data_IF_587397825378
#
_entry.id   IF_587397825378
#
_cell.length_a   1.000
_cell.length_b   1.000
_cell.length_c   1.000
_cell.angle_alpha   90.00
_cell.angle_beta   90.00
_cell.angle_gamma   90.00
#
_symmetry.space_group_name_H-M   'P 1'
#
loop_
_entity.id
_entity.type
_entity.pdbx_description
1 polymer ?
#
# COMPACT_ATOMS: atom_id res chain seq x y z
N UNK A 1 10.09 30.08 25.40
CA UNK A 1 9.37 29.17 24.92
C UNK A 1 9.72 28.28 24.69
N UNK A 2 8.81 27.08 24.85
CA UNK A 2 8.64 25.96 25.25
C UNK A 2 8.62 25.30 24.44
N UNK A 3 9.40 24.92 23.16
CA UNK A 3 9.05 23.66 21.71
C UNK A 3 8.13 22.69 22.21
N UNK A 4 6.76 22.85 22.32
CA UNK A 4 5.86 22.05 21.94
C UNK A 4 6.54 20.12 21.67
N UNK A 5 6.97 19.68 22.02
CA UNK A 5 7.10 18.62 21.25
C UNK A 5 6.16 17.45 20.78
N UNK A 6 6.34 17.19 19.18
CA UNK A 6 5.41 16.76 18.65
C UNK A 6 5.17 15.52 18.99
N UNK A 7 3.97 15.63 19.20
CA UNK A 7 3.28 14.76 19.88
C UNK A 7 2.70 12.94 18.81
N UNK A 8 2.74 13.54 17.48
CA UNK A 8 2.44 12.93 16.49
C UNK A 8 3.25 11.42 16.64
N UNK A 9 4.74 11.86 16.38
CA UNK A 9 5.37 10.04 16.77
C UNK A 9 5.01 9.27 17.80
N UNK A 10 4.64 9.80 19.19
CA UNK A 10 4.22 9.14 20.50
C UNK A 10 2.28 8.30 20.26
N UNK A 11 2.06 8.89 19.22
CA UNK A 11 0.60 8.54 18.77
C UNK A 11 0.64 6.60 18.01
N UNK A 12 1.37 6.66 17.09
CA UNK A 12 2.09 5.84 16.47
C UNK A 12 2.26 4.55 16.62
N UNK A 13 3.28 4.79 17.86
CA UNK A 13 4.22 4.12 18.54
C UNK A 13 3.94 3.63 19.97
N UNK A 14 2.47 4.52 19.92
CA UNK A 14 1.57 3.74 20.82
C UNK A 14 0.44 2.88 20.64
N UNK A 15 -0.24 3.07 19.13
CA UNK A 15 -0.66 1.56 18.72
C UNK A 15 0.33 0.88 18.07
N UNK A 16 1.56 0.92 17.98
CA UNK A 16 2.49 -0.67 17.86
C UNK A 16 2.94 -0.76 18.47
N UNK A 17 2.95 -0.63 19.46
CA UNK A 17 3.07 -0.98 21.56
C UNK A 17 1.65 -1.56 21.76
N UNK A 18 0.73 -1.54 21.15
CA UNK A 18 -0.75 -2.30 21.60
C UNK A 18 -1.10 -1.74 22.79
N UNK A 19 -0.74 -0.01 22.98
CA UNK A 19 -0.70 0.88 24.20
C UNK A 19 -2.28 1.74 23.93
N UNK A 20 -2.63 1.80 22.36
CA UNK A 20 -3.62 2.51 22.11
C UNK A 20 -4.55 1.88 20.79
N UNK A 21 -5.67 1.99 20.95
CA UNK A 21 -6.58 1.01 20.02
C UNK A 21 -6.43 1.89 18.54
N UNK A 22 -6.74 0.98 17.45
CA UNK A 22 -6.49 1.22 16.47
C UNK A 22 -7.32 2.39 15.96
N UNK A 23 -8.48 1.90 16.18
CA UNK A 23 -10.22 1.67 15.68
C UNK A 23 -10.92 2.70 16.73
N UNK A 24 -10.22 3.64 17.41
CA UNK A 24 -11.22 4.54 18.15
C UNK A 24 -10.31 5.53 19.11
N UNK A 25 -9.22 5.13 18.98
CA UNK A 25 -7.72 5.95 19.72
C UNK A 25 -7.87 5.68 21.22
N UNK A 26 -8.77 5.21 21.37
CA UNK A 26 -8.56 4.78 23.30
C UNK A 26 -7.73 4.47 23.60
N UNK A 27 -6.83 4.67 25.11
CA UNK A 27 -5.88 4.39 25.67
C UNK A 27 -6.29 2.60 26.35
N UNK A 28 -7.93 2.93 27.00
CA UNK A 28 -8.32 1.63 27.32
C UNK A 28 -8.37 0.43 27.01
N UNK A 29 -6.90 -0.31 26.56
CA UNK A 29 -6.95 -1.34 25.78
C UNK A 29 -6.06 -2.62 26.76
N UNK A 30 -6.37 -3.67 26.33
CA UNK A 30 -6.04 -4.85 27.28
C UNK A 30 -5.14 -5.84 26.21
N UNK A 31 -3.79 -6.34 26.57
CA UNK A 31 -3.30 -7.68 25.95
C UNK A 31 -3.71 -8.41 26.17
N UNK A 32 -4.16 -9.73 24.72
CA UNK A 32 -4.87 -10.97 25.15
C UNK A 32 -3.75 -11.94 25.19
N UNK A 33 -3.63 -13.04 25.84
CA UNK A 33 -2.38 -13.66 25.44
C UNK A 33 -1.65 -14.44 24.26
N UNK A 34 -3.07 -14.10 22.79
CA UNK A 34 -2.62 -14.87 21.40
C UNK A 34 -1.91 -13.72 20.58
N UNK A 35 -1.95 -12.24 21.91
CA UNK A 35 -1.09 -10.91 21.07
C UNK A 35 -1.78 -10.55 20.48
N UNK A 36 -3.20 -9.90 21.02
CA UNK A 36 -3.85 -9.17 20.30
C UNK A 36 -4.32 -7.75 21.28
N UNK A 37 -4.48 -6.61 20.35
CA UNK A 37 -5.11 -5.67 21.33
C UNK A 37 -6.51 -5.76 21.39
N UNK A 38 -7.48 -6.00 22.75
CA UNK A 38 -9.15 -5.60 22.50
C UNK A 38 -8.87 -4.65 23.18
N UNK A 39 -9.63 -3.77 22.51
CA UNK A 39 -10.07 -2.10 23.12
C UNK A 39 -11.41 -2.40 24.71
N UNK A 40 -11.28 -1.57 25.45
CA UNK A 40 -12.47 -1.96 26.49
C UNK A 40 -13.39 -0.61 26.32
N UNK A 41 -13.33 0.47 24.94
CA UNK A 41 -14.24 1.41 24.86
C UNK A 41 -15.35 0.56 23.60
N UNK A 42 -14.38 0.31 22.31
CA UNK A 42 -14.93 0.28 21.26
C UNK A 42 -15.11 -1.73 21.28
N UNK A 43 -14.79 -2.57 22.00
CA UNK A 43 -15.14 -3.86 22.32
C UNK A 43 -14.10 -4.49 21.17
N UNK A 44 -13.67 -3.75 20.22
CA UNK A 44 -13.13 -4.28 19.17
C UNK A 44 -11.67 -5.00 19.42
N UNK A 45 -10.91 -5.87 18.13
CA UNK A 45 -9.67 -6.45 18.40
C UNK A 45 -8.68 -6.47 17.21
N UNK A 46 -7.72 -6.21 17.14
CA UNK A 46 -6.67 -6.29 16.21
C UNK A 46 -5.36 -7.22 17.02
N UNK A 47 -4.61 -7.86 16.11
CA UNK A 47 -3.47 -8.80 16.23
C UNK A 47 -1.97 -7.77 15.99
N UNK A 48 -1.14 -7.52 17.42
CA UNK A 48 -0.53 -6.50 17.48
C UNK A 48 0.93 -7.12 15.95
N UNK A 49 0.64 -8.16 15.48
CA UNK A 49 1.72 -8.58 14.45
C UNK A 49 1.67 -8.48 13.14
N UNK A 50 0.08 -8.37 13.06
CA UNK A 50 -1.04 -7.97 12.11
C UNK A 50 -0.44 -6.53 11.41
N UNK A 51 -0.79 -5.65 12.37
CA UNK A 51 -1.35 -4.25 12.87
C UNK A 51 0.52 -3.46 11.87
N UNK A 52 1.42 -4.38 12.79
CA UNK A 52 2.59 -4.09 12.60
C UNK A 52 3.30 -4.39 10.64
N UNK A 53 2.36 -5.64 10.07
CA UNK A 53 2.63 -6.17 9.27
C UNK A 53 1.85 -5.13 8.17
N UNK A 54 0.98 -4.67 8.11
CA UNK A 54 0.27 -3.56 7.53
C UNK A 54 0.69 -2.19 7.73
N UNK A 55 1.44 -1.83 8.33
CA UNK A 55 2.19 -0.54 8.50
C UNK A 55 3.00 -0.57 7.89
N UNK A 56 3.82 -1.58 7.92
CA UNK A 56 5.24 -1.87 7.45
C UNK A 56 5.32 -2.18 5.14
N UNK A 57 3.81 -2.28 4.99
CA UNK A 57 3.30 -2.57 3.77
C UNK A 57 2.82 -1.05 3.24
N UNK A 58 2.01 -0.36 3.97
CA UNK A 58 1.92 1.05 4.18
C UNK A 58 3.27 1.94 3.87
N UNK A 59 4.13 1.67 4.50
CA UNK A 59 5.72 2.24 4.44
C UNK A 59 6.07 1.73 2.91
N UNK A 60 6.03 0.63 2.74
CA UNK A 60 6.73 0.41 1.40
C UNK A 60 6.64 0.79 0.28
N UNK A 61 4.67 0.77 0.02
CA UNK A 61 4.12 1.82 -0.67
C UNK A 61 4.75 3.12 -0.61
N UNK A 62 4.52 3.71 0.24
CA UNK A 62 5.02 4.91 -0.04
C UNK A 62 6.29 5.42 -0.33
N UNK A 63 7.65 3.69 -0.01
CA UNK A 63 8.96 4.21 -0.27
C UNK A 63 8.73 3.97 -1.89
N UNK A 64 7.91 3.68 -2.53
CA UNK A 64 7.77 2.70 -3.80
C UNK A 64 8.71 1.52 -4.07
N UNK A 65 8.71 0.79 -3.17
CA UNK A 65 9.45 -0.36 -2.99
C UNK A 65 8.44 -1.67 -3.80
N UNK A 66 9.37 -2.08 -4.59
CA UNK A 66 8.19 -2.68 -5.72
C UNK A 66 7.64 -4.04 -5.03
N UNK A 67 6.80 -4.65 -5.23
CA UNK A 67 5.49 -5.48 -4.56
C UNK A 67 6.51 -7.00 -3.79
N UNK A 68 7.61 -7.27 -5.08
CA UNK A 68 8.01 -8.59 -4.80
C UNK A 68 9.44 -8.76 -3.95
N UNK A 69 9.86 -7.57 -3.56
CA UNK A 69 10.93 -7.10 -2.77
C UNK A 69 10.29 -7.14 -1.13
N UNK A 70 9.44 -6.46 -1.22
CA UNK A 70 8.75 -5.82 -0.28
C UNK A 70 7.82 -7.45 0.38
N UNK A 71 7.54 -8.45 -0.39
CA UNK A 71 7.37 -9.77 -0.13
C UNK A 71 8.21 -10.33 0.47
N UNK A 72 9.60 -10.93 -0.38
CA UNK A 72 10.28 -11.52 0.06
C UNK A 72 11.04 -11.19 1.85
N UNK A 73 10.73 -9.46 2.00
CA UNK A 73 11.55 -9.33 3.05
C UNK A 73 10.35 -9.66 4.39
N UNK A 74 9.17 -9.60 4.20
CA UNK A 74 7.72 -10.09 5.03
C UNK A 74 7.65 -11.23 5.02
N UNK A 75 8.70 -12.56 4.21
CA UNK A 75 7.79 -13.68 3.74
C UNK A 75 6.56 -13.69 3.61
N UNK A 76 5.81 -13.11 2.35
CA UNK A 76 4.71 -13.22 2.53
C UNK A 76 4.43 -13.29 0.80
N UNK A 77 2.80 -14.32 0.46
CA UNK A 77 3.31 -14.00 -1.06
C UNK A 77 3.07 -13.10 -2.00
N UNK A 78 3.72 -12.70 -2.61
CA UNK A 78 3.69 -11.19 -3.73
C UNK A 78 2.67 -10.93 -4.16
N UNK A 79 1.50 -11.37 -4.79
CA UNK A 79 0.18 -11.24 -4.84
C UNK A 79 -0.93 -10.17 -3.99
N UNK A 80 -0.35 -11.07 -2.98
CA UNK A 80 -1.00 -10.16 -1.53
C UNK A 80 -0.71 -8.67 -1.56
N UNK A 81 0.56 -8.71 -1.52
CA UNK A 81 1.25 -7.25 -1.61
C UNK A 81 0.45 -6.09 -2.85
N UNK A 82 1.00 -6.72 -3.77
CA UNK A 82 0.16 -6.52 -4.98
C UNK A 82 -0.91 -5.79 -4.97
N UNK A 83 -2.13 -6.71 -4.33
CA UNK A 83 -3.24 -6.66 -4.22
C UNK A 83 -3.30 -5.01 -3.24
N UNK A 84 -2.64 -4.99 -2.21
CA UNK A 84 -3.22 -4.05 -1.47
C UNK A 84 -2.44 -2.62 -2.04
N UNK A 85 -1.09 -2.62 -2.72
CA UNK A 85 -1.18 -1.67 -3.50
C UNK A 85 -2.00 -0.58 -4.34
N UNK A 86 -2.56 -2.16 -5.16
CA UNK A 86 -3.87 -1.75 -6.43
C UNK A 86 -4.62 -1.32 -5.48
N UNK A 87 -5.19 -1.29 -4.09
CA UNK A 87 -6.52 -0.63 -3.57
C UNK A 87 -5.66 0.65 -3.01
N UNK A 88 -4.85 0.76 -2.74
CA UNK A 88 -3.81 1.93 -1.98
C UNK A 88 -4.03 3.15 -3.51
N UNK A 89 -3.46 2.24 -4.08
CA UNK A 89 -3.57 3.50 -5.91
C UNK A 89 -5.14 3.99 -6.18
N UNK A 90 -5.90 3.19 -6.24
CA UNK A 90 -7.12 3.12 -6.75
C UNK A 90 -7.79 4.06 -5.10
N UNK A 91 -7.48 3.82 -4.05
CA UNK A 91 -7.98 4.83 -2.96
C UNK A 91 -7.77 6.29 -3.44
N UNK A 92 -5.90 6.63 -3.71
CA UNK A 92 -5.63 7.94 -3.80
C UNK A 92 -5.95 7.98 -5.23
N UNK A 93 -6.16 7.83 -6.37
CA UNK A 93 -7.20 7.88 -6.98
C UNK A 93 -8.73 8.70 -6.91
N UNK A 94 -9.15 7.94 -6.30
CA UNK A 94 -10.68 8.80 -5.96
C UNK A 94 -10.56 10.05 -5.11
N UNK A 95 -9.47 9.56 -3.76
CA UNK A 95 -9.13 11.27 -3.42
C UNK A 95 -8.72 12.41 -4.43
N UNK A 96 -7.67 12.23 -5.23
CA UNK A 96 -7.33 13.24 -6.21
C UNK A 96 -8.62 13.71 -6.75
N UNK A 97 -9.51 12.97 -7.42
CA UNK A 97 -10.53 12.78 -8.13
C UNK A 97 -11.70 13.84 -7.34
N UNK A 98 -11.65 14.01 -6.18
CA UNK A 98 -12.90 14.45 -4.68
C UNK A 98 -12.18 15.49 -5.10
N UNK A 99 -10.76 16.00 -4.33
CA UNK A 99 -10.18 17.55 -4.31
C UNK A 99 -9.73 17.83 -5.83
N UNK A 100 -9.82 17.59 -7.12
CA UNK A 100 -9.97 18.08 -8.26
C UNK A 100 -11.98 18.57 -8.43
N UNK A 101 -12.93 17.75 -8.33
CA UNK A 101 -14.28 18.36 -8.39
C UNK A 101 -14.25 19.49 -7.42
N UNK A 102 -13.98 19.28 -6.49
CA UNK A 102 -13.59 20.55 -5.02
C UNK A 102 -13.04 21.91 -5.55
N UNK A 103 -12.14 21.81 -6.17
CA UNK A 103 -11.10 22.72 -6.34
C UNK A 103 -12.01 23.09 -7.63
N UNK A 104 -12.68 24.39 -8.22
CA UNK A 104 -12.62 24.69 -9.44
C UNK A 104 -11.30 25.25 -10.22
N UNK A 105 -11.10 24.61 -10.49
CA UNK A 105 -10.33 24.34 -11.24
C UNK A 105 -9.77 25.52 -12.54
N UNK A 106 -9.65 26.65 -11.89
CA UNK A 106 -8.82 28.00 -12.92
C UNK A 106 -8.18 28.08 -11.97
N UNK A 107 -6.99 27.97 -13.25
CA UNK A 107 -6.11 28.10 -13.78
C UNK A 107 -5.18 27.51 -15.07
N UNK A 108 -3.93 27.73 -15.44
CA UNK A 108 -3.10 26.95 -16.20
C UNK A 108 -3.02 25.45 -16.04
N UNK A 109 -3.16 24.71 -16.54
CA UNK A 109 -2.70 22.87 -16.09
C UNK A 109 -1.06 23.01 -16.66
N UNK A 110 -0.36 23.21 -15.80
CA UNK A 110 1.26 22.65 -16.22
C UNK A 110 1.22 21.19 -16.10
N UNK A 111 1.25 20.49 -17.04
CA UNK A 111 1.44 18.73 -17.00
C UNK A 111 3.13 18.22 -17.35
N UNK A 112 3.28 18.08 -16.21
CA UNK A 112 4.66 17.10 -16.26
C UNK A 112 4.47 15.92 -16.94
N UNK A 113 5.11 15.97 -18.06
CA UNK A 113 4.99 14.12 -18.67
C UNK A 113 6.02 13.88 -18.23
N UNK A 114 5.73 12.95 -17.15
CA UNK A 114 6.43 11.57 -16.80
C UNK A 114 6.02 10.34 -17.82
N UNK A 115 6.54 10.30 -18.66
CA UNK A 115 6.73 9.09 -19.53
C UNK A 115 6.54 7.95 -18.68
N UNK A 116 5.16 6.96 -18.13
CA UNK A 116 4.91 5.91 -17.74
C UNK A 116 5.22 4.74 -18.79
N UNK A 117 5.99 3.94 -18.59
CA UNK A 117 6.38 2.74 -19.72
C UNK A 117 5.49 1.64 -19.18
N UNK A 118 3.96 1.75 -19.32
CA UNK A 118 2.44 0.58 -19.05
C UNK A 118 2.93 -0.03 -20.15
N UNK A 119 3.02 -1.34 -19.87
CA UNK A 119 2.66 -2.96 -20.90
C UNK A 119 1.00 -2.59 -21.88
N UNK A 120 0.74 -1.62 -23.02
CA UNK A 120 -0.22 -1.68 -23.61
C UNK A 120 -0.55 -3.01 -24.11
N UNK A 121 -1.65 -3.38 -23.58
CA UNK A 121 -1.74 -4.76 -24.02
C UNK A 121 -1.90 -4.87 -25.51
N UNK A 122 -0.84 -5.01 -26.32
CA UNK A 122 -1.60 -5.55 -27.97
C UNK A 122 -2.19 -6.69 -28.10
N UNK A 123 -2.67 -6.66 -29.38
CA UNK A 123 -3.51 -7.96 -29.81
C UNK A 123 -2.29 -9.51 -29.60
N UNK A 124 -2.73 -9.95 -28.90
CA UNK A 124 -2.07 -11.34 -28.94
C UNK A 124 -1.84 -12.01 -30.02
N UNK A 125 -0.55 -11.52 -30.34
CA UNK A 125 -0.07 -12.18 -31.40
C UNK A 125 -0.42 -14.30 -31.33
N UNK A 126 -1.05 -14.56 -32.23
CA UNK A 126 -1.39 -15.99 -32.32
C UNK A 126 0.27 -16.73 -32.53
N UNK A 127 0.76 -17.42 -31.72
CA UNK A 127 1.59 -18.12 -32.21
C UNK A 127 2.72 -18.31 -33.03
N UNK A 128 4.40 -18.05 -32.45
CA UNK A 128 5.40 -18.94 -32.83
C UNK A 128 5.37 -19.58 -31.96
N UNK A 129 5.96 -21.09 -32.41
CA UNK A 129 6.67 -21.33 -33.70
C UNK A 129 6.83 -22.79 -33.97
N UNK A 130 7.28 -23.85 -34.19
CA UNK A 130 8.92 -23.63 -35.17
C UNK A 130 9.38 -24.62 -36.42
N UNK A 131 10.05 -24.57 -37.37
CA UNK A 131 11.11 -25.38 -37.79
C UNK A 131 10.22 -26.39 -38.91
N UNK A 132 10.36 -25.83 -40.27
CA UNK A 132 10.95 -27.42 -41.57
C UNK A 132 11.47 -26.69 -42.10
N UNK A 133 13.01 -26.95 -42.17
CA UNK A 133 14.41 -26.60 -42.89
C UNK A 133 13.89 -26.70 -44.59
N UNK A 134 14.40 -25.54 -45.21
CA UNK A 134 14.46 -26.16 -46.19
C UNK A 134 16.12 -26.10 -47.22
N UNK A 135 16.99 -26.73 -47.11
CA UNK A 135 18.34 -27.06 -47.37
C UNK A 135 18.34 -26.49 -48.91
N UNK A 136 18.96 -25.77 -49.87
CA UNK A 136 19.05 -25.59 -50.95
C UNK A 136 19.63 -27.30 -51.84
N UNK A 137 19.30 -27.68 -52.37
CA UNK A 137 20.42 -28.31 -53.58
C UNK A 137 19.69 -28.69 -54.98
N UNK A 138 20.19 -28.36 -55.90
CA UNK A 138 20.12 -29.53 -57.27
C UNK A 138 18.87 -28.56 -58.24
#
# INVERSE_FOLDING_TARGET
>A
MVAGQNRVFGCAANLLRGKKCVFCGSFKVNRTRRGYVKCRRCGKQKSCAKLRREITILQGFYQQVPAYRLAHDLAVDAKVISRVYQKLRAASFHVAELEAMASKLSGEIEVDEAYFGGRRKGPRAVWAQPGKAWCSAS
#
